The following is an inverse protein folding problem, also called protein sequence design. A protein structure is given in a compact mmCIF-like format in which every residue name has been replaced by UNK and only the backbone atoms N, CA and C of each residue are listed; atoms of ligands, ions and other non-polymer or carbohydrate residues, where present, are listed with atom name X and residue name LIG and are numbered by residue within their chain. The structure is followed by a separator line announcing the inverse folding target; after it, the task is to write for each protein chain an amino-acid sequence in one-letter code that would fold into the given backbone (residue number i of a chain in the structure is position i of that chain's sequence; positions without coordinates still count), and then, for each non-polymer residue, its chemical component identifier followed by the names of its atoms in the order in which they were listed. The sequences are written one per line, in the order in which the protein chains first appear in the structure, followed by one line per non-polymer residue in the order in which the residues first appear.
data_IF_017205983457
#
_entry.id   IF_017205983457
#
_cell.length_a   1.000
_cell.length_b   1.000
_cell.length_c   1.000
_cell.angle_alpha   90.00
_cell.angle_beta   90.00
_cell.angle_gamma   90.00
#
_symmetry.space_group_name_H-M   'P 1'
#
loop_
_entity.id
_entity.type
_entity.pdbx_description
1 polymer ?
#
# COMPACT_ATOMS: atom_id res chain seq x y z
N UNK A 1 -17.97 14.20 -21.84
CA UNK A 1 -16.68 14.69 -21.20
C UNK A 1 -16.61 16.03 -20.67
N UNK A 2 -16.11 16.48 -19.81
CA UNK A 2 -16.52 17.79 -19.45
C UNK A 2 -15.11 18.26 -19.56
N UNK A 3 -14.56 18.94 -20.46
CA UNK A 3 -13.44 19.30 -20.89
C UNK A 3 -12.95 20.51 -20.09
N UNK A 4 -14.41 21.38 -19.63
CA UNK A 4 -14.05 22.53 -18.69
C UNK A 4 -13.86 22.64 -17.18
N UNK A 5 -14.27 21.56 -16.86
CA UNK A 5 -14.18 21.35 -15.44
C UNK A 5 -12.74 20.67 -14.53
N UNK A 6 -12.72 21.33 -13.67
CA UNK A 6 -11.29 21.11 -12.77
C UNK A 6 -10.88 19.91 -12.34
N UNK A 7 -10.24 18.96 -12.93
CA UNK A 7 -10.25 17.41 -12.51
C UNK A 7 -9.18 17.38 -11.59
N UNK A 8 -9.18 16.70 -10.39
CA UNK A 8 -8.26 16.50 -9.24
C UNK A 8 -8.21 14.56 -9.14
N UNK A 9 -6.97 14.48 -8.85
CA UNK A 9 -6.68 12.78 -8.42
C UNK A 9 -6.01 12.49 -7.15
N UNK A 10 -6.78 11.56 -6.55
CA UNK A 10 -6.39 11.40 -5.09
C UNK A 10 -5.53 9.87 -5.08
N UNK A 11 -4.91 9.67 -4.26
CA UNK A 11 -4.02 8.70 -3.90
C UNK A 11 -3.99 8.29 -2.51
N UNK A 12 -4.59 7.27 -1.91
CA UNK A 12 -4.34 6.70 -0.09
C UNK A 12 -3.44 5.43 -0.25
N UNK A 13 -2.28 5.64 0.67
CA UNK A 13 -1.57 4.71 0.38
C UNK A 13 -0.82 4.07 -0.73
N UNK A 14 -0.71 2.64 -0.86
CA UNK A 14 -0.37 2.42 -2.08
C UNK A 14 -1.07 2.93 -3.74
N UNK A 15 -2.07 3.63 -3.04
CA UNK A 15 -2.83 4.46 -4.47
C UNK A 15 -1.93 6.07 -4.29
N UNK A 16 -1.21 6.24 -3.09
CA UNK A 16 -0.53 7.77 -3.51
C UNK A 16 0.76 7.21 -4.39
N UNK A 17 1.24 6.24 -4.39
CA UNK A 17 2.75 5.96 -5.30
C UNK A 17 2.23 5.91 -6.78
N UNK A 18 1.00 4.75 -6.97
CA UNK A 18 0.18 5.21 -8.40
C UNK A 18 0.44 6.54 -9.12
N UNK A 19 -0.64 7.22 -7.86
CA UNK A 19 -1.44 8.84 -8.24
C UNK A 19 0.24 9.36 -8.78
N UNK A 20 1.45 9.10 -7.86
CA UNK A 20 2.85 9.96 -8.25
C UNK A 20 3.10 9.19 -9.60
N UNK A 21 3.13 7.94 -9.96
CA UNK A 21 3.13 7.56 -11.25
C UNK A 21 2.32 8.05 -12.25
N UNK A 22 1.25 7.96 -12.06
CA UNK A 22 0.26 8.85 -13.00
C UNK A 22 0.53 10.36 -13.51
N UNK A 23 1.26 11.22 -12.35
CA UNK A 23 1.75 12.59 -12.45
C UNK A 23 3.07 12.58 -13.13
N UNK A 24 3.92 11.57 -13.16
CA UNK A 24 4.93 12.10 -14.02
C UNK A 24 4.79 11.86 -15.30
N UNK A 25 3.71 11.26 -16.02
CA UNK A 25 3.39 11.15 -17.60
C UNK A 25 2.26 12.03 -17.61
N UNK A 26 1.41 12.48 -16.58
CA UNK A 26 -0.47 12.80 -16.93
C UNK A 26 -0.28 14.28 -15.88
N UNK A 27 0.45 14.87 -15.49
CA UNK A 27 -0.28 15.72 -14.45
C UNK A 27 -0.77 16.99 -14.86
N UNK A 28 -0.35 17.48 -16.73
CA UNK A 28 -1.44 18.18 -16.68
C UNK A 28 -2.80 17.97 -17.48
N UNK A 29 -3.01 16.97 -16.96
CA UNK A 29 -4.48 16.36 -17.17
C UNK A 29 -5.01 17.52 -15.74
N UNK A 30 -4.71 17.42 -14.76
CA UNK A 30 -5.12 17.40 -13.70
C UNK A 30 -5.19 18.59 -13.26
N UNK A 31 -5.84 19.74 -12.16
CA UNK A 31 -6.04 21.02 -11.46
C UNK A 31 -5.13 20.85 -10.51
N UNK A 32 -5.35 19.12 -9.68
CA UNK A 32 -4.54 18.88 -8.41
C UNK A 32 -4.69 17.67 -8.24
N UNK A 33 -3.33 17.22 -6.88
CA UNK A 33 -3.78 15.97 -6.89
C UNK A 33 -3.77 16.13 -5.19
N UNK A 34 -3.98 14.90 -4.26
CA UNK A 34 -4.11 14.71 -3.43
C UNK A 34 -3.23 13.54 -2.93
N UNK A 35 -2.26 13.21 -2.27
CA UNK A 35 -1.56 12.36 -1.69
C UNK A 35 -1.49 11.70 -0.09
N UNK A 36 -2.69 11.22 0.41
CA UNK A 36 -3.11 10.74 1.22
C UNK A 36 -2.04 9.45 2.25
N UNK A 37 -1.73 9.05 3.16
CA UNK A 37 -0.64 8.03 4.04
C UNK A 37 -0.08 7.54 3.26
N UNK A 38 0.97 8.28 2.34
CA UNK A 38 2.12 8.52 1.36
C UNK A 38 3.44 8.26 2.55
N UNK A 39 4.08 7.15 1.80
CA UNK A 39 5.22 7.40 2.20
C UNK A 39 6.96 7.68 0.90
N UNK A 40 7.93 7.62 1.57
CA UNK A 40 9.24 7.48 1.26
C UNK A 40 9.71 6.48 1.12
N UNK A 41 11.09 6.95 0.05
CA UNK A 41 12.20 5.68 0.42
C UNK A 41 12.42 4.94 1.42
N UNK A 42 11.77 3.50 1.30
CA UNK A 42 12.05 3.24 2.95
C UNK A 42 13.12 2.21 2.84
N UNK A 43 14.22 2.14 4.01
CA UNK A 43 15.12 1.37 3.69
C UNK A 43 15.36 0.02 3.47
N UNK A 44 13.78 -0.37 4.22
CA UNK A 44 13.53 -1.69 4.49
C UNK A 44 13.48 -2.84 3.05
N UNK A 45 13.34 -1.76 2.25
CA UNK A 45 13.04 -2.27 0.60
C UNK A 45 14.25 -2.72 -0.36
N UNK A 46 15.24 -1.98 0.30
CA UNK A 46 16.91 -2.54 -0.13
C UNK A 46 17.09 -4.02 0.29
N UNK A 47 16.65 -3.89 1.33
CA UNK A 47 16.76 -5.62 1.95
C UNK A 47 15.72 -6.82 1.40
N UNK A 48 14.46 -6.10 0.96
CA UNK A 48 13.69 -7.22 0.82
C UNK A 48 13.44 -7.26 -0.75
N UNK A 49 13.68 -6.56 -1.08
CA UNK A 49 14.23 -6.18 -2.61
C UNK A 49 14.35 -7.61 -3.58
N UNK A 50 15.89 -8.14 -3.59
CA UNK A 50 16.21 -9.04 -4.42
C UNK A 50 16.15 -10.59 -3.87
N UNK A 51 15.60 -10.59 -2.64
CA UNK A 51 14.31 -11.70 -2.76
C UNK A 51 13.38 -11.56 -3.23
N UNK A 52 12.48 -10.53 -3.10
CA UNK A 52 11.33 -10.47 -3.91
C UNK A 52 11.52 -10.16 -5.27
N UNK A 53 12.51 -9.66 -5.96
CA UNK A 53 12.69 -10.19 -7.43
C UNK A 53 12.91 -11.56 -7.79
N UNK A 54 13.27 -12.43 -6.83
CA UNK A 54 13.32 -13.76 -7.43
C UNK A 54 11.97 -14.48 -7.60
N UNK A 55 11.34 -14.31 -5.74
CA UNK A 55 10.23 -15.19 -6.19
C UNK A 55 9.05 -14.58 -7.10
N UNK A 56 9.00 -12.99 -7.55
CA UNK A 56 8.44 -12.55 -8.44
C UNK A 56 8.78 -13.27 -10.23
N UNK A 57 9.83 -13.85 -10.01
CA UNK A 57 10.23 -14.07 -11.54
C UNK A 57 9.81 -15.58 -11.21
N UNK A 58 9.92 -16.18 -10.41
CA UNK A 58 10.23 -18.34 -10.27
C UNK A 58 8.52 -18.34 -9.46
N UNK A 59 7.40 -17.00 -9.02
CA UNK A 59 6.14 -17.71 -8.77
C UNK A 59 5.50 -16.15 -8.66
N UNK A 60 5.49 -15.24 -9.93
CA UNK A 60 4.53 -14.04 -9.97
C UNK A 60 3.25 -14.20 -8.96
N UNK A 61 2.65 -14.97 -9.51
CA UNK A 61 1.05 -15.04 -9.39
C UNK A 61 0.72 -15.65 -7.55
N UNK A 62 1.79 -15.86 -7.31
CA UNK A 62 1.53 -16.58 -5.93
C UNK A 62 1.25 -15.33 -4.69
N UNK A 63 0.47 -15.55 -4.02
CA UNK A 63 -0.01 -14.94 -2.93
C UNK A 63 0.69 -14.82 -1.83
N UNK A 64 1.57 -13.93 -1.25
CA UNK A 64 2.71 -13.67 -0.37
C UNK A 64 2.89 -13.42 1.27
N UNK A 65 2.27 -14.26 2.25
CA UNK A 65 1.28 -14.32 3.46
C UNK A 65 2.53 -14.13 4.36
N UNK A 66 4.12 -14.43 3.56
CA UNK A 66 5.08 -14.02 5.11
C UNK A 66 5.24 -12.68 4.28
N UNK A 67 5.49 -12.19 3.91
CA UNK A 67 5.53 -10.61 3.37
C UNK A 67 4.55 -9.71 3.94
N UNK A 68 3.57 -10.43 3.42
CA UNK A 68 2.40 -9.72 4.41
C UNK A 68 2.33 -9.34 5.84
N UNK A 69 2.78 -10.78 6.30
CA UNK A 69 2.92 -10.58 7.86
C UNK A 69 4.31 -9.61 7.99
N UNK A 70 5.50 -9.85 7.57
CA UNK A 70 6.39 -8.96 8.04
C UNK A 70 6.04 -7.66 7.67
N UNK A 71 5.29 -6.74 7.01
CA UNK A 71 4.70 -5.86 6.32
C UNK A 71 4.12 -5.08 7.85
N UNK A 72 2.98 -6.03 8.22
CA UNK A 72 1.56 -5.67 8.82
C UNK A 72 2.72 -5.56 10.49
N UNK A 73 4.07 -6.30 10.77
CA UNK A 73 4.57 -6.67 12.22
C UNK A 73 5.76 -5.08 11.90
N UNK A 74 6.27 -4.60 10.99
CA UNK A 74 7.18 -3.20 10.67
C UNK A 74 5.94 -2.19 10.80
N UNK A 75 4.50 -2.19 10.05
CA UNK A 75 4.04 -0.79 10.64
C UNK A 75 3.50 -0.92 11.95
N UNK A 76 3.35 -2.23 12.19
CA UNK A 76 2.80 -2.08 13.99
C UNK A 76 3.88 -1.86 15.07
N UNK A 77 4.77 -2.26 14.75
CA UNK A 77 6.26 -1.92 15.54
C UNK A 77 6.26 0.07 15.87
N UNK A 78 5.80 0.71 14.90
CA UNK A 78 5.39 1.90 14.80
C UNK A 78 4.36 2.58 15.94
N UNK A 79 3.91 1.85 16.60
CA UNK A 79 2.49 2.59 17.15
C UNK A 79 3.14 2.08 19.14
N UNK A 80 2.85 3.34 19.31
CA UNK A 80 3.06 3.33 20.97
C UNK A 80 1.72 2.88 21.32
N UNK A 81 1.77 2.18 22.24
CA UNK A 81 0.56 1.88 23.13
C UNK A 81 -1.07 1.27 21.93
N UNK A 82 -0.39 0.55 21.41
CA UNK A 82 -1.15 -0.44 20.47
C UNK A 82 -2.21 -1.02 21.42
N UNK A 83 -3.75 -0.59 20.56
CA UNK A 83 -4.73 -0.45 21.47
C UNK A 83 -5.96 -2.23 21.12
N UNK A 84 -5.21 -2.41 19.82
CA UNK A 84 -5.88 -3.83 18.53
C UNK A 84 -4.69 -4.61 18.68
N UNK A 85 -5.21 -6.09 19.26
CA UNK A 85 -4.03 -7.57 19.05
C UNK A 85 -3.89 -7.67 17.05
N UNK A 86 -4.72 -6.81 16.64
CA UNK A 86 -4.92 -7.25 15.21
C UNK A 86 -3.87 -7.14 14.59
N UNK A 87 -3.11 -8.41 13.44
CA UNK A 87 -2.14 -7.78 12.23
C UNK A 87 -2.57 -6.54 11.22
N UNK A 88 -3.02 -5.66 11.58
CA UNK A 88 -4.00 -4.49 10.94
C UNK A 88 -3.90 -3.59 11.82
N UNK A 89 -3.83 -3.69 13.01
CA UNK A 89 -3.88 -2.24 13.92
C UNK A 89 -3.09 -1.22 14.16
N UNK A 90 -2.46 -1.47 12.74
CA UNK A 90 -1.68 0.30 11.98
C UNK A 90 -2.72 0.79 11.53
N UNK A 91 -3.67 0.31 10.88
CA UNK A 91 -4.77 1.35 9.87
C UNK A 91 -5.42 2.11 10.71
N UNK A 92 -5.89 1.90 12.14
CA UNK A 92 -7.06 2.91 12.73
C UNK A 92 -6.95 2.92 14.14
N UNK A 93 -7.56 4.02 14.55
CA UNK A 93 -7.30 3.60 16.52
C UNK A 93 -8.85 3.64 16.77
N UNK A 94 -9.24 3.48 15.78
CA UNK A 94 -10.61 2.91 16.44
C UNK A 94 -10.68 0.91 15.99
N UNK A 95 -10.87 0.59 16.98
CA UNK A 95 -10.82 -1.16 16.94
C UNK A 95 -12.20 -1.74 16.21
N UNK A 96 -13.37 -1.04 15.66
CA UNK A 96 -14.53 -0.81 15.17
C UNK A 96 -14.29 -1.40 13.74
N UNK A 97 -13.54 0.23 13.57
CA UNK A 97 -13.04 0.10 11.93
C UNK A 97 -12.12 -0.91 11.63
N UNK A 98 -11.10 -1.42 12.74
CA UNK A 98 -9.93 -2.54 12.03
C UNK A 98 -11.07 -4.01 12.12
N UNK A 99 -12.15 -4.31 12.93
CA UNK A 99 -12.89 -5.34 12.95
C UNK A 99 -13.89 -5.36 11.62
N UNK A 100 -14.32 -4.07 11.03
CA UNK A 100 -15.00 -3.97 9.50
C UNK A 100 -14.41 -4.17 8.57
N UNK A 101 -12.73 -3.86 8.63
CA UNK A 101 -11.87 -4.16 7.65
C UNK A 101 -11.34 -5.83 7.55
N UNK A 102 -11.09 -6.23 8.70
CA UNK A 102 -10.64 -8.10 8.96
C UNK A 102 -12.08 -8.64 8.17
N UNK A 103 -13.76 -8.31 8.68
CA UNK A 103 -14.77 -9.09 8.03
C UNK A 103 -14.97 -8.29 6.60
N UNK A 104 -14.53 -7.72 6.16
CA UNK A 104 -14.84 -7.36 3.87
C UNK A 104 -14.02 -8.59 3.54
N UNK A 105 -14.65 -9.08 2.95
CA UNK A 105 -14.13 -10.15 1.34
C UNK A 105 -13.27 -9.18 0.95
N UNK A 106 -13.40 -8.29 0.21
CA UNK A 106 -13.03 -7.70 -0.37
C UNK A 106 -11.20 -6.70 -0.36
N UNK A 107 -11.14 -6.92 0.93
CA UNK A 107 -9.69 -6.39 1.80
C UNK A 107 -9.08 -7.48 2.49
N UNK A 108 -7.70 -6.82 3.25
CA UNK A 108 -7.13 -7.97 3.58
C UNK A 108 -6.30 -9.59 3.35
N UNK A 109 -6.62 -9.33 1.47
CA UNK A 109 -6.17 -10.84 0.97
C UNK A 109 -4.01 -9.85 0.80
N UNK A 110 -3.57 -10.86 0.75
CA UNK A 110 -2.23 -11.09 0.69
C UNK A 110 -1.66 -10.89 -1.18
N UNK A 111 -1.04 -9.80 -1.08
CA UNK A 111 -0.39 -9.54 -2.76
C UNK A 111 0.28 -10.73 -3.04
N UNK A 112 0.90 -10.58 -4.05
CA UNK A 112 1.24 -11.82 -4.95
C UNK A 112 2.75 -11.49 -5.05
N UNK A 113 3.89 -12.33 -5.04
CA UNK A 113 4.83 -11.67 -5.60
C UNK A 113 5.66 -10.62 -5.94
N UNK A 114 4.30 -10.76 -7.76
CA UNK A 114 4.51 -10.05 -8.06
C UNK A 114 3.96 -8.16 -7.70
N UNK A 115 3.14 -8.66 -7.03
CA UNK A 115 2.12 -6.90 -6.37
C UNK A 115 3.05 -6.27 -5.41
N UNK A 116 3.76 -7.52 -4.76
CA UNK A 116 4.50 -6.54 -3.25
C UNK A 116 5.97 -6.38 -4.08
N UNK A 117 6.65 -6.80 -5.34
CA UNK A 117 7.70 -6.21 -6.44
C UNK A 117 7.69 -4.47 -6.76
N UNK A 118 6.23 -4.40 -7.35
CA UNK A 118 5.35 -3.52 -8.14
C UNK A 118 5.37 -2.79 -6.82
N UNK A 119 5.12 -2.80 -5.90
CA UNK A 119 4.66 -1.71 -4.94
C UNK A 119 5.97 -1.41 -4.17
N UNK A 120 7.21 -1.92 -4.19
CA UNK A 120 8.43 -1.47 -3.97
C UNK A 120 9.63 -1.14 -4.91
N UNK A 121 9.50 -1.12 -6.16
CA UNK A 121 10.18 -0.99 -7.62
C UNK A 121 10.04 0.08 -7.75
#
# INVERSE_FOLDING_TARGET
RHPNVPHFVMGHSMGSFIVRNVLKHHAQNFTGAILMGTADANPLTKVLLPINKVLAKVAPKKPNPVFANVMNKVLNSKLDNRISSSEFAWLNEDPQAIEAYEADPLTGFDFTNNGFLTLFS
#
